data_IF_080505448350
#
_entry.id   IF_080505448350
#
_cell.length_a   1.000
_cell.length_b   1.000
_cell.length_c   1.000
_cell.angle_alpha   90.00
_cell.angle_beta   90.00
_cell.angle_gamma   90.00
#
_symmetry.space_group_name_H-M   'P 1'
#
loop_
_entity.id
_entity.type
_entity.pdbx_description
1 polymer ?
#
# COMPACT_ATOMS: atom_id res chain seq x y z
N UNK A 1 -6.63 12.72 -5.25
CA UNK A 1 -7.20 11.54 -5.29
C UNK A 1 -6.41 10.02 -5.52
N UNK A 2 -6.06 9.72 -4.87
CA UNK A 2 -4.58 8.96 -5.26
C UNK A 2 -5.23 7.62 -4.85
N UNK A 3 -4.85 6.59 -5.80
CA UNK A 3 -4.97 5.34 -6.00
C UNK A 3 -4.02 3.91 -6.50
N UNK A 4 -4.57 3.20 -6.17
CA UNK A 4 -3.68 1.79 -6.36
C UNK A 4 -4.10 1.21 -7.51
N UNK A 5 -3.26 0.66 -8.16
CA UNK A 5 -3.21 0.03 -8.91
C UNK A 5 -3.71 -1.55 -9.23
N UNK A 6 -4.04 -1.92 -8.09
CA UNK A 6 -4.80 -3.26 -7.99
C UNK A 6 -5.34 -3.47 -5.79
N UNK A 7 -6.51 -3.66 -5.78
CA UNK A 7 -6.98 -3.68 -4.45
C UNK A 7 -6.66 -4.27 -3.78
N UNK A 8 -5.00 -5.32 -3.67
CA UNK A 8 -4.49 -6.64 -3.04
C UNK A 8 -3.23 -6.36 -2.74
N UNK A 9 -2.67 -6.96 -1.70
CA UNK A 9 -1.39 -6.47 -0.98
C UNK A 9 -0.49 -6.76 -2.30
N UNK A 10 -0.49 -7.85 -2.27
CA UNK A 10 1.48 -7.92 -3.63
C UNK A 10 1.24 -7.43 -4.54
N UNK A 11 -0.03 -7.50 -5.25
CA UNK A 11 -0.30 -7.08 -6.51
C UNK A 11 -0.12 -5.22 -6.36
N UNK A 12 -1.01 -5.02 -5.34
CA UNK A 12 -0.36 -3.41 -5.54
C UNK A 12 1.26 -2.74 -5.31
N UNK A 13 1.55 -3.62 -4.32
CA UNK A 13 3.00 -3.52 -4.01
C UNK A 13 4.01 -3.55 -4.84
N UNK A 14 3.71 -4.75 -5.67
CA UNK A 14 4.48 -4.97 -6.77
C UNK A 14 4.35 -3.61 -8.42
N UNK A 15 3.16 -3.15 -8.17
CA UNK A 15 3.04 -2.21 -8.74
C UNK A 15 3.67 -0.90 -8.27
N UNK A 16 3.50 -0.52 -7.37
CA UNK A 16 4.01 0.64 -6.46
C UNK A 16 5.71 0.87 -7.27
N UNK A 17 6.17 -0.90 -6.45
CA UNK A 17 7.41 -0.36 -6.65
C UNK A 17 8.37 -0.97 -8.13
N UNK A 18 7.69 -1.73 -8.97
CA UNK A 18 8.09 -1.13 -10.24
C UNK A 18 8.20 -0.51 -10.90
N UNK A 19 7.01 0.54 -10.78
CA UNK A 19 6.10 1.17 -12.00
C UNK A 19 5.48 0.42 -12.65
N UNK A 20 4.68 -0.49 -12.96
CA UNK A 20 4.35 -1.58 -14.23
C UNK A 20 2.85 -1.82 -13.27
N UNK A 21 1.96 -1.86 -14.02
CA UNK A 21 0.60 -2.62 -13.71
C UNK A 21 0.84 -4.22 -13.50
N UNK A 22 0.08 -5.05 -12.53
CA UNK A 22 0.21 -6.05 -11.81
C UNK A 22 0.38 -7.19 -13.41
N UNK A 23 -0.61 -6.89 -14.34
CA UNK A 23 -0.38 -7.98 -15.75
C UNK A 23 0.83 -7.77 -16.75
N UNK A 24 1.32 -6.68 -16.11
CA UNK A 24 2.98 -6.23 -16.96
C UNK A 24 4.09 -6.72 -16.04
N UNK A 25 4.17 -6.95 -14.93
CA UNK A 25 5.22 -6.74 -14.03
C UNK A 25 5.03 -8.38 -13.34
N UNK A 26 3.77 -9.33 -13.45
CA UNK A 26 3.81 -10.70 -13.50
C UNK A 26 3.34 -10.90 -11.77
N UNK A 27 3.16 -10.32 -10.96
CA UNK A 27 2.77 -10.17 -9.98
C UNK A 27 1.50 -10.19 -9.65
N UNK A 28 0.16 -10.81 -10.20
CA UNK A 28 -1.12 -10.95 -9.98
C UNK A 28 -2.02 -11.39 -9.42
N UNK A 29 -1.04 -12.03 -8.09
CA UNK A 29 -2.14 -12.53 -6.77
C UNK A 29 -0.70 -12.56 -5.48
N UNK A 30 -1.03 -12.87 -4.78
CA UNK A 30 -0.18 -12.77 -3.39
C UNK A 30 0.92 -13.92 -3.57
N UNK A 31 2.14 -12.95 -3.13
CA UNK A 31 2.96 -13.61 -3.43
C UNK A 31 3.58 -15.15 -2.93
N UNK A 32 2.79 -15.12 -1.64
CA UNK A 32 3.23 -16.30 -0.86
C UNK A 32 1.92 -17.49 -1.18
N UNK A 33 1.65 -16.91 -2.28
CA UNK A 33 0.41 -18.05 -2.99
C UNK A 33 1.24 -18.60 -4.57
N UNK A 34 2.65 -18.18 -4.37
CA UNK A 34 3.35 -18.75 -5.97
C UNK A 34 3.36 -17.68 -6.74
N UNK A 35 2.40 -16.43 -7.17
CA UNK A 35 2.96 -15.22 -7.98
C UNK A 35 4.22 -14.34 -7.13
N UNK A 36 4.93 -14.14 -8.35
CA UNK A 36 6.26 -13.22 -7.95
C UNK A 36 6.49 -12.08 -9.47
N UNK A 37 6.93 -11.04 -8.95
CA UNK A 37 7.73 -10.42 -10.05
C UNK A 37 8.28 -11.32 -10.96
N UNK A 38 8.44 -10.50 -12.82
CA UNK A 38 8.97 -11.90 -13.57
C UNK A 38 10.03 -11.57 -13.98
N UNK A 39 10.64 -10.17 -13.74
CA UNK A 39 11.96 -9.30 -13.62
C UNK A 39 12.28 -8.41 -12.49
N UNK A 40 12.69 -9.41 -11.27
CA UNK A 40 12.86 -8.17 -10.14
C UNK A 40 14.27 -7.21 -10.36
N UNK A 41 14.70 -7.40 -11.29
CA UNK A 41 15.70 -5.87 -11.70
C UNK A 41 14.90 -4.44 -12.13
N UNK A 42 13.41 -4.78 -12.10
CA UNK A 42 12.85 -3.96 -12.48
C UNK A 42 11.65 -2.90 -11.16
N UNK A 43 12.43 -3.60 -10.14
CA UNK A 43 11.81 -3.17 -8.69
C UNK A 43 12.96 -1.53 -8.26
N UNK A 44 12.17 -1.26 -7.86
CA UNK A 44 13.38 -0.13 -7.54
C UNK A 44 14.26 -0.41 -6.30
N UNK A 45 14.34 -0.78 -5.53
CA UNK A 45 15.08 -1.01 -4.97
C UNK A 45 16.52 -1.18 -5.90
N UNK A 46 16.71 -2.71 -6.79
CA UNK A 46 17.18 -2.91 -7.39
C UNK A 46 17.58 -1.68 -8.48
N UNK A 47 17.03 -0.56 -8.77
CA UNK A 47 16.97 0.14 -9.91
C UNK A 47 17.65 1.17 -8.94
N UNK A 48 17.35 1.86 -7.50
CA UNK A 48 18.70 2.68 -6.92
C UNK A 48 19.59 2.08 -6.58
N UNK A 49 19.54 0.33 -6.22
CA UNK A 49 21.38 -0.19 -6.18
C UNK A 49 22.01 0.14 -7.31
N UNK A 50 21.32 0.18 -8.13
CA UNK A 50 21.99 -0.08 -10.04
C UNK A 50 22.93 1.74 -10.19
N UNK A 51 21.99 2.66 -9.57
CA UNK A 51 22.23 3.93 -9.39
C UNK A 51 23.14 4.81 -8.46
N UNK A 52 23.33 3.54 -7.41
CA UNK A 52 24.73 3.73 -6.40
C UNK A 52 24.09 4.46 -5.00
N UNK A 53 22.94 4.32 -5.00
CA UNK A 53 22.15 3.95 -3.22
C UNK A 53 22.03 2.75 -2.61
N UNK A 54 22.27 3.14 -1.19
CA UNK A 54 22.07 2.04 -0.40
C UNK A 54 20.96 1.79 -0.08
N UNK A 55 20.35 0.19 -0.28
CA UNK A 55 19.01 -0.08 -0.68
C UNK A 55 18.29 -0.68 0.76
N UNK A 56 17.93 -0.48 1.52
CA UNK A 56 17.25 -0.57 2.87
C UNK A 56 15.78 -1.39 2.85
N UNK A 57 15.53 -2.69 3.45
CA UNK A 57 14.38 -2.57 3.20
C UNK A 57 13.99 -2.83 5.52
N UNK A 58 12.77 -2.61 5.89
CA UNK A 58 12.49 -2.54 7.30
C UNK A 58 11.28 -2.70 7.77
N UNK A 59 10.91 -4.31 8.11
CA UNK A 59 9.56 -4.70 8.22
C UNK A 59 8.55 -5.14 6.95
N UNK A 60 7.49 -4.84 6.75
CA UNK A 60 6.68 -5.42 5.23
C UNK A 60 7.09 -5.61 4.00
N UNK A 61 7.46 -6.34 4.04
CA UNK A 61 7.93 -6.70 2.25
C UNK A 61 6.48 -7.70 1.68
N UNK A 62 6.06 -7.88 0.66
CA UNK A 62 5.44 -8.58 0.20
C UNK A 62 5.42 -8.91 -1.23
N UNK A 63 5.97 -8.77 -2.01
CA UNK A 63 6.67 -9.08 -3.30
C UNK A 63 6.90 -9.86 -3.94
N UNK A 64 7.91 -10.42 -2.81
CA UNK A 64 8.80 -12.12 -3.06
C UNK A 64 7.76 -13.19 -2.46
N UNK A 65 7.83 -14.29 -3.15
CA UNK A 65 7.25 -15.84 -2.45
C UNK A 65 7.83 -16.14 -1.62
N UNK A 66 8.68 -15.93 -1.06
CA UNK A 66 9.88 -16.66 0.22
C UNK A 66 9.17 -16.21 1.08
N UNK A 67 7.71 -15.13 1.48
CA UNK A 67 7.06 -15.22 2.47
C UNK A 67 6.46 -16.16 3.51
N UNK A 68 7.90 -15.74 4.15
CA UNK A 68 6.82 -17.28 6.10
C UNK A 68 5.95 -16.49 6.68
N UNK A 69 5.04 -16.59 6.60
CA UNK A 69 3.68 -16.55 7.43
C UNK A 69 4.06 -16.78 8.80
N UNK A 70 4.27 -17.51 8.73
CA UNK A 70 4.36 -17.62 10.63
C UNK A 70 5.49 -16.47 11.41
N UNK A 71 6.77 -16.19 10.73
CA UNK A 71 7.13 -15.11 11.22
C UNK A 71 6.91 -13.70 11.06
N UNK A 72 6.32 -13.42 10.09
CA UNK A 72 5.93 -12.19 9.49
C UNK A 72 7.12 -11.92 8.91
N UNK A 73 8.27 -12.21 8.68
CA UNK A 73 9.72 -11.61 8.52
C UNK A 73 9.49 -12.37 6.81
N UNK A 74 10.12 -10.92 6.38
CA UNK A 74 10.68 -11.77 5.12
C UNK A 74 12.38 -12.21 4.72
N UNK A 75 12.65 -13.10 4.75
CA UNK A 75 13.84 -13.49 4.42
C UNK A 75 14.53 -13.23 3.51
N UNK A 76 13.91 -12.67 1.91
CA UNK A 76 14.67 -13.04 0.61
C UNK A 76 14.23 -11.46 -0.05
N UNK A 77 14.83 -10.55 0.93
CA UNK A 77 14.77 -8.63 0.04
C UNK A 77 15.89 -9.27 -1.27
N UNK A 78 16.77 -9.55 -1.35
CA UNK A 78 18.03 -9.54 -1.70
C UNK A 78 17.28 -9.70 -3.53
N UNK A 79 16.65 -10.56 -3.92
CA UNK A 79 16.46 -10.69 -4.73
C UNK A 79 15.08 -9.40 -5.31
N UNK A 80 15.21 -8.62 -4.53
CA UNK A 80 14.52 -7.51 -4.70
C UNK A 80 15.20 -6.34 -5.53
N UNK A 81 16.63 -6.27 -4.92
CA UNK A 81 17.55 -5.21 -4.94
C UNK A 81 17.76 -5.09 -3.63
N UNK A 82 17.16 -5.36 -2.76
CA UNK A 82 17.88 -4.68 -0.88
C UNK A 82 19.39 -5.28 -0.32
N UNK A 83 20.30 -4.41 -0.22
CA UNK A 83 20.99 -4.51 0.56
C UNK A 83 21.24 -4.86 1.93
N UNK A 84 20.28 -4.09 2.62
CA UNK A 84 19.70 -4.49 3.85
C UNK A 84 18.79 -5.17 4.05
N UNK A 85 17.91 -6.02 5.09
CA UNK A 85 17.55 -5.90 5.95
C UNK A 85 17.28 -5.63 7.61
N UNK A 86 16.68 -4.94 8.07
CA UNK A 86 16.73 -4.34 9.37
C UNK A 86 15.51 -4.99 10.21
N UNK A 87 14.62 -5.79 9.32
CA UNK A 87 13.53 -6.23 10.04
C UNK A 87 13.17 -6.94 10.51
N UNK A 88 12.47 -6.88 11.82
CA UNK A 88 12.02 -8.01 12.57
C UNK A 88 11.89 -9.20 12.47
N UNK A 89 12.87 -10.28 12.68
CA UNK A 89 12.82 -11.58 12.44
C UNK A 89 11.80 -12.18 13.92
N UNK A 90 11.11 -13.03 13.57
CA UNK A 90 10.40 -13.74 14.77
C UNK A 90 11.09 -14.96 15.07
N UNK A 91 11.93 -15.13 15.96
CA UNK A 91 12.50 -16.45 16.55
C UNK A 91 11.41 -17.51 16.93
N UNK A 92 12.12 -18.53 17.19
CA UNK A 92 11.69 -19.93 17.32
C UNK A 92 11.49 -19.68 18.69
N UNK A 93 9.83 -19.35 19.68
CA UNK A 93 9.53 -19.33 20.78
C UNK A 93 9.12 -17.97 20.78
N UNK A 94 9.24 -17.23 20.60
CA UNK A 94 8.94 -15.30 20.56
C UNK A 94 7.68 -15.02 19.90
N UNK A 95 7.15 -15.24 20.16
CA UNK A 95 5.91 -14.67 19.85
C UNK A 95 5.36 -12.97 20.13
N UNK A 96 5.42 -12.56 18.88
CA UNK A 96 5.04 -10.96 19.02
C UNK A 96 4.22 -10.80 18.03
N UNK A 97 3.26 -9.70 18.16
CA UNK A 97 2.04 -9.38 17.49
C UNK A 97 2.62 -8.62 16.10
N UNK A 98 1.54 -8.40 15.29
CA UNK A 98 2.46 -7.10 14.62
C UNK A 98 2.41 -6.09 14.54
N UNK A 99 1.51 -5.57 15.36
CA UNK A 99 1.43 -4.23 16.06
C UNK A 99 3.17 -4.00 17.00
N UNK A 100 3.49 -4.76 18.17
CA UNK A 100 5.05 -5.12 17.68
C UNK A 100 6.01 -5.45 17.43
N UNK A 101 5.70 -5.60 16.37
CA UNK A 101 6.73 -6.22 15.22
C UNK A 101 6.86 -4.51 14.87
N UNK A 102 5.92 -3.98 14.68
CA UNK A 102 6.16 -2.67 13.74
C UNK A 102 6.55 -1.93 15.08
N UNK A 103 6.37 -1.90 15.94
CA UNK A 103 7.27 -1.15 17.14
C UNK A 103 8.45 -1.22 16.86
N UNK A 104 9.31 -2.25 16.86
CA UNK A 104 10.73 -2.80 16.89
C UNK A 104 10.99 -2.16 15.84
N UNK A 105 10.64 -2.51 14.44
CA UNK A 105 11.07 -1.77 13.23
C UNK A 105 10.77 -0.85 13.07
N UNK A 106 10.10 -0.13 13.64
CA UNK A 106 10.36 1.72 14.11
C UNK A 106 11.67 2.26 14.66
N UNK A 107 12.48 1.63 16.02
CA UNK A 107 13.40 1.61 16.14
C UNK A 107 14.70 1.09 15.47
N UNK A 108 14.62 0.09 15.22
CA UNK A 108 15.73 -0.52 14.23
C UNK A 108 15.64 0.89 13.34
N UNK A 109 14.86 1.06 12.47
CA UNK A 109 14.50 1.95 11.45
C UNK A 109 15.58 3.65 11.95
N UNK A 110 14.90 3.65 13.27
CA UNK A 110 15.37 5.13 13.97
C UNK A 110 16.94 4.69 14.37
N UNK A 111 17.09 3.53 14.76
CA UNK A 111 18.67 3.26 15.01
C UNK A 111 19.73 3.13 13.54
N UNK A 112 18.88 2.73 12.38
CA UNK A 112 19.75 2.83 11.13
C UNK A 112 20.00 4.23 10.60
N UNK A 113 18.54 5.20 11.49
CA UNK A 113 18.84 6.08 10.73
C UNK A 113 20.20 7.36 11.18
N UNK A 114 20.27 7.11 12.81
CA UNK A 114 21.13 7.83 13.70
C UNK A 114 22.67 7.27 13.54
N UNK A 115 22.90 5.95 12.99
CA UNK A 115 23.81 5.46 13.37
C UNK A 115 24.54 4.99 12.01
N UNK A 116 23.91 5.68 10.66
CA UNK A 116 24.75 5.49 9.20
C UNK A 116 26.13 5.49 9.04
N UNK A 117 26.82 5.27 8.50
CA UNK A 117 28.36 5.63 8.38
C UNK A 117 28.33 5.42 7.08
N UNK A 118 27.36 5.44 5.70
CA UNK A 118 27.06 4.97 4.36
C UNK A 118 27.22 6.71 3.74
N UNK A 119 28.47 7.23 3.24
CA UNK A 119 28.10 8.86 2.69
C UNK A 119 27.20 8.94 0.91
N UNK A 120 26.67 7.55 0.96
CA UNK A 120 26.14 7.10 -0.16
C UNK A 120 24.56 7.20 0.02
N UNK A 121 24.06 8.19 -0.71
CA UNK A 121 22.14 8.14 -0.45
C UNK A 121 21.97 6.82 -0.28
N UNK A 122 20.40 6.69 0.25
CA UNK A 122 19.86 5.78 0.50
C UNK A 122 18.22 5.70 -0.25
N UNK A 123 17.68 4.35 -0.22
CA UNK A 123 16.51 4.28 -0.50
C UNK A 123 15.72 3.15 0.29
N UNK A 124 15.17 3.58 1.11
CA UNK A 124 14.41 2.95 2.20
C UNK A 124 13.46 2.82 1.97
N UNK A 125 12.48 1.21 2.34
CA UNK A 125 11.24 0.90 2.58
C UNK A 125 10.91 0.56 3.62
N UNK A 126 10.50 1.41 4.70
CA UNK A 126 9.43 1.07 5.63
C UNK A 126 8.20 0.39 5.78
N UNK A 127 8.05 -1.03 5.55
CA UNK A 127 6.54 -1.60 5.52
C UNK A 127 6.00 -1.22 7.48
N UNK A 128 4.82 -1.07 7.28
CA UNK A 128 4.56 -1.60 8.59
C UNK A 128 2.68 -2.53 8.37
N UNK A 129 3.10 -3.61 9.04
CA UNK A 129 1.47 -4.16 9.25
C UNK A 129 0.42 -3.65 9.87
N UNK A 130 0.43 -2.80 10.38
CA UNK A 130 -0.64 -1.61 10.43
C UNK A 130 -1.04 -0.75 9.48
N UNK A 131 -2.44 -0.52 8.78
CA UNK A 131 -3.26 -1.15 9.92
C UNK A 131 -3.82 -2.36 9.20
N UNK A 132 -3.16 -3.47 9.28
CA UNK A 132 -4.32 -4.97 8.72
C UNK A 132 -5.09 -5.47 9.73
N UNK A 133 -5.55 -6.39 9.30
CA UNK A 133 -6.45 -7.25 10.60
C UNK A 133 -5.19 -8.38 10.83
N UNK A 134 -5.82 -8.65 11.85
CA UNK A 134 -6.48 -8.35 13.02
C UNK A 134 -6.04 -6.93 13.83
N UNK A 135 -6.81 -6.24 13.99
CA UNK A 135 -6.22 -4.76 14.64
C UNK A 135 -6.50 -5.11 16.12
N UNK A 136 -5.93 -4.62 16.71
CA UNK A 136 -5.45 -3.99 18.39
C UNK A 136 -6.83 -3.99 19.20
N UNK A 137 -7.11 -4.59 20.09
CA UNK A 137 -8.34 -4.16 20.84
C UNK A 137 -8.10 -2.33 21.14
N UNK A 138 -8.87 -1.81 21.42
CA UNK A 138 -9.08 -0.33 21.58
C UNK A 138 -8.75 -0.12 23.11
N UNK A 139 -7.97 0.58 23.35
CA UNK A 139 -7.75 1.34 24.88
C UNK A 139 -8.34 2.70 24.89
N UNK A 140 -8.55 3.42 23.75
CA UNK A 140 -8.06 4.71 24.06
C UNK A 140 -9.86 4.93 23.35
N UNK A 141 -10.11 4.25 22.17
CA UNK A 141 -11.28 5.01 21.38
C UNK A 141 -13.03 3.91 21.72
N UNK A 142 -13.88 5.08 22.24
CA UNK A 142 -15.09 4.80 22.50
C UNK A 142 -15.93 4.29 21.43
N UNK A 143 -16.09 2.98 21.00
CA UNK A 143 -17.00 2.52 19.99
C UNK A 143 -18.64 3.01 20.05
N UNK A 144 -19.01 4.09 20.69
CA UNK A 144 -19.71 4.89 21.03
C UNK A 144 -19.83 6.05 19.99
N UNK A 145 -18.57 6.47 20.36
CA UNK A 145 -17.85 7.93 20.08
C UNK A 145 -17.44 7.79 18.34
N UNK A 146 -17.06 6.74 17.75
CA UNK A 146 -16.54 6.08 16.58
C UNK A 146 -17.11 7.26 15.55
N UNK A 147 -16.64 7.43 14.64
CA UNK A 147 -17.22 7.82 13.22
C UNK A 147 -17.06 6.56 12.05
N UNK A 148 -18.36 5.89 11.82
CA UNK A 148 -18.01 4.62 10.93
C UNK A 148 -17.79 5.16 9.47
N UNK A 149 -16.58 4.03 8.84
CA UNK A 149 -16.62 4.44 7.67
C UNK A 149 -17.94 4.23 6.67
N UNK A 150 -18.03 5.05 5.81
CA UNK A 150 -19.11 4.98 4.66
C UNK A 150 -19.17 3.87 4.34
N UNK A 151 -20.65 3.69 4.10
CA UNK A 151 -21.41 2.23 3.76
C UNK A 151 -21.36 1.14 4.16
N UNK A 152 -20.75 1.66 6.24
CA UNK A 152 -20.61 0.32 6.87
C UNK A 152 -22.40 0.21 7.71
N UNK A 153 -22.80 -0.30 7.99
CA UNK A 153 -23.77 -0.76 8.56
C UNK A 153 -23.43 -0.31 10.25
N UNK A 154 -24.16 0.60 10.66
CA UNK A 154 -24.45 0.84 12.24
C UNK A 154 -25.02 -0.16 13.02
N UNK A 155 -23.91 -1.31 13.52
CA UNK A 155 -23.90 -1.97 14.80
C UNK A 155 -23.04 -1.81 15.56
N UNK A 156 -23.15 -2.53 16.56
CA UNK A 156 -22.29 -2.63 17.62
C UNK A 156 -20.87 -3.40 17.49
N UNK A 157 -20.96 -4.47 16.51
CA UNK A 157 -19.89 -4.96 16.07
C UNK A 157 -18.92 -4.05 15.04
N UNK A 158 -19.41 -3.38 14.07
CA UNK A 158 -19.00 -2.51 13.62
C UNK A 158 -18.44 -1.03 14.30
N UNK A 159 -18.84 -1.10 15.32
CA UNK A 159 -18.22 0.59 16.08
C UNK A 159 -16.92 0.01 17.01
N UNK A 160 -17.33 -1.49 17.80
CA UNK A 160 -16.32 -2.10 18.12
C UNK A 160 -14.91 -2.11 16.91
N UNK A 161 -15.21 -2.71 15.75
CA UNK A 161 -13.97 -3.12 14.68
C UNK A 161 -13.64 -1.94 14.28
N UNK A 162 -14.61 -0.81 14.29
CA UNK A 162 -13.65 0.70 14.00
C UNK A 162 -12.76 1.17 14.61
N UNK A 163 -13.53 1.18 16.16
CA UNK A 163 -12.62 1.34 17.90
C UNK A 163 -11.28 0.89 17.62
N UNK A 164 -11.34 0.09 17.15
CA UNK A 164 -9.90 -1.29 17.27
C UNK A 164 -9.34 -0.66 16.13
N UNK A 165 -9.93 0.02 15.06
CA UNK A 165 -9.04 0.35 13.86
C UNK A 165 -8.59 1.81 13.88
N UNK A 166 -9.41 2.20 14.60
CA UNK A 166 -8.53 3.97 15.46
C UNK A 166 -7.40 3.59 16.30
N UNK A 167 -7.52 2.38 17.26
CA UNK A 167 -6.37 2.12 18.01
C UNK A 167 -5.23 1.83 17.37
N UNK A 168 -5.59 0.75 15.90
CA UNK A 168 -4.29 0.80 15.05
C UNK A 168 -3.63 1.55 14.40
N UNK A 169 -4.59 2.96 14.10
CA UNK A 169 -3.93 3.83 12.76
C UNK A 169 -3.11 5.04 14.48
N UNK A 170 -3.62 5.27 15.26
CA UNK A 170 -2.81 5.96 16.57
C UNK A 170 -1.68 5.21 16.58
N UNK A 171 -1.55 3.71 16.47
CA UNK A 171 -0.24 3.18 16.78
C UNK A 171 0.56 3.34 15.64
N UNK A 172 0.17 2.97 14.87
CA UNK A 172 0.78 3.46 13.12
C UNK A 172 1.72 4.84 13.21
N UNK A 173 0.64 5.89 13.49
CA UNK A 173 1.17 6.92 13.57
C UNK A 173 2.21 7.22 14.63
N UNK A 174 2.10 6.58 16.18
CA UNK A 174 3.08 6.77 16.94
C UNK A 174 4.69 6.09 16.22
N UNK A 175 4.61 5.02 15.68
CA UNK A 175 5.76 4.64 15.01
C UNK A 175 6.23 4.86 13.68
N UNK A 176 5.39 5.73 12.74
CA UNK A 176 5.80 6.58 11.90
C UNK A 176 6.65 7.83 12.70
N UNK A 177 6.16 8.24 13.73
CA UNK A 177 6.70 9.72 14.58
C UNK A 177 8.22 8.95 14.72
N UNK A 178 8.30 7.89 15.57
CA UNK A 178 9.29 7.59 15.62
C UNK A 178 10.90 7.57 14.72
N UNK A 179 10.32 7.15 13.77
CA UNK A 179 10.88 7.19 12.54
C UNK A 179 11.30 8.64 11.66
N UNK A 180 10.30 9.57 12.00
CA UNK A 180 10.53 11.24 11.64
C UNK A 180 11.35 11.87 12.38
N UNK A 181 10.94 11.76 13.69
CA UNK A 181 11.69 12.25 14.91
C UNK A 181 13.88 11.55 14.52
N UNK A 182 13.65 10.97 13.93
CA UNK A 182 15.39 10.36 13.74
C UNK A 182 16.01 10.63 12.48
N UNK A 183 15.06 10.35 11.69
CA UNK A 183 15.03 11.52 10.29
C UNK A 183 15.83 13.01 10.19
N UNK A 184 14.99 13.62 11.41
CA UNK A 184 15.45 14.73 12.04
C UNK A 184 16.60 14.85 12.55
N UNK A 185 16.70 13.86 13.58
CA UNK A 185 17.79 14.37 14.55
C UNK A 185 19.18 13.96 14.01
N UNK A 186 19.08 13.03 13.07
CA UNK A 186 20.36 12.87 12.33
C UNK A 186 20.61 13.38 11.14
N UNK A 187 19.83 15.04 11.20
CA UNK A 187 19.97 15.77 10.06
C UNK A 187 19.70 15.82 8.55
N UNK A 188 19.27 14.42 8.83
CA UNK A 188 19.00 14.08 7.20
C UNK A 188 17.42 14.39 6.52
N UNK A 189 16.54 14.94 7.34
CA UNK A 189 15.16 15.27 7.13
C UNK A 189 15.11 16.29 5.91
N UNK A 190 15.75 17.58 5.84
CA UNK A 190 16.13 18.57 4.22
C UNK A 190 16.64 17.71 3.75
N UNK A 191 17.43 16.80 3.47
CA UNK A 191 17.64 16.17 2.01
C UNK A 191 17.11 14.90 2.15
N UNK A 192 15.96 14.81 2.44
CA UNK A 192 14.99 13.04 2.00
C UNK A 192 13.87 13.36 1.07
N UNK A 193 13.38 12.46 0.31
CA UNK A 193 12.55 12.89 -0.33
C UNK A 193 11.11 11.62 0.99
N UNK A 194 10.47 12.55 1.23
CA UNK A 194 9.22 11.25 1.95
C UNK A 194 7.83 11.03 1.18
N UNK A 195 7.94 9.60 1.35
CA UNK A 195 6.64 8.67 0.86
C UNK A 195 5.65 8.32 1.63
N UNK A 196 4.69 8.54 2.27
CA UNK A 196 3.50 7.91 2.80
C UNK A 196 2.70 7.63 2.37
N UNK A 197 2.46 6.21 2.06
CA UNK A 197 0.72 5.66 1.36
C UNK A 197 0.51 4.09 1.77
N UNK A 198 -0.66 3.75 1.99
CA UNK A 198 -1.13 2.55 2.21
C UNK A 198 -1.38 1.57 0.66
N UNK A 199 -1.05 0.41 0.83
CA UNK A 199 -1.07 -0.40 -0.58
C UNK A 199 -2.24 -0.69 -1.05
N UNK A 200 -3.85 -0.14 -0.42
CA UNK A 200 -4.88 -0.48 -1.02
C UNK A 200 -6.11 -0.01 0.08
N UNK A 201 -7.11 -0.20 -0.04
CA UNK A 201 -8.04 0.62 0.70
C UNK A 201 -7.99 -0.36 1.83
N UNK A 202 -9.37 -0.01 2.90
CA UNK A 202 -9.72 -0.77 4.31
C UNK A 202 -9.98 -2.29 3.87
N UNK A 203 -9.49 -3.26 4.97
CA UNK A 203 -10.00 -4.53 4.76
C UNK A 203 -11.33 -5.00 5.41
N UNK A 204 -12.38 -4.05 4.53
CA UNK A 204 -13.77 -4.00 4.79
C UNK A 204 -14.56 -4.79 3.63
N UNK A 205 -15.68 -5.38 4.03
CA UNK A 205 -16.73 -6.00 2.84
C UNK A 205 -16.40 -4.34 1.94
N UNK A 206 -16.18 -4.85 0.61
CA UNK A 206 -16.59 -3.78 -0.60
C UNK A 206 -15.88 -2.73 -0.89
N UNK A 207 -14.40 -3.05 -0.02
CA UNK A 207 -13.43 -2.29 -0.11
C UNK A 207 -12.04 -3.18 -0.78
N UNK A 208 -11.38 -3.44 0.07
CA UNK A 208 -10.30 -4.16 0.09
C UNK A 208 -10.47 -5.65 -1.15
N UNK A 209 -9.53 -5.80 -1.96
CA UNK A 209 -9.70 -6.71 -3.18
C UNK A 209 -11.36 -6.41 -4.07
N UNK A 210 -11.77 -5.11 -4.42
CA UNK A 210 -12.62 -4.83 -4.90
C UNK A 210 -12.11 -3.53 -5.91
N UNK A 211 -12.84 -3.04 -6.77
CA UNK A 211 -12.29 -2.17 -7.64
C UNK A 211 -13.27 -1.17 -7.69
N UNK A 212 -13.93 -1.19 -6.42
CA UNK A 212 -14.83 0.30 -5.81
C UNK A 212 -13.24 1.66 -5.41
N UNK A 213 -13.79 2.64 -5.30
CA UNK A 213 -13.57 3.41 -4.77
C UNK A 213 -12.43 3.66 -3.60
N UNK A 214 -13.20 3.01 -2.47
CA UNK A 214 -12.70 2.46 -1.15
C UNK A 214 -11.96 1.32 -1.53
N UNK A 215 -12.09 0.61 -2.02
CA UNK A 215 -11.14 -0.60 -2.40
C UNK A 215 -9.45 0.04 -3.31
N UNK A 216 -9.95 1.03 -4.18
CA UNK A 216 -8.14 1.52 -5.16
C UNK A 216 -8.22 2.79 -4.71
N UNK A 217 -8.57 3.78 -3.20
CA UNK A 217 -8.42 4.90 -2.90
C UNK A 217 -7.16 4.59 -1.96
N UNK A 218 -6.40 4.84 -2.09
CA UNK A 218 -5.28 5.02 -1.07
C UNK A 218 -4.80 6.28 -0.45
N UNK A 219 -4.51 6.74 0.79
CA UNK A 219 -3.68 8.08 1.63
C UNK A 219 -2.58 7.89 0.74
N UNK A 220 -2.03 9.42 0.17
CA UNK A 220 -0.95 9.40 -0.08
C UNK A 220 -0.44 10.88 -0.11
N UNK A 221 0.73 10.82 0.55
CA UNK A 221 1.78 12.08 1.24
C UNK A 221 3.19 11.90 0.58
N UNK A 222 3.62 13.03 -0.19
CA UNK A 222 4.71 13.17 -0.67
C UNK A 222 5.08 14.77 -0.34
N UNK A 223 6.64 14.87 0.60
CA UNK A 223 7.45 15.07 0.54
C UNK A 223 8.57 15.61 -0.36
N UNK A 224 9.14 16.45 -1.26
CA UNK A 224 10.33 16.65 -2.34
C UNK A 224 11.25 18.19 -1.56
N UNK A 225 11.97 17.47 -0.88
CA UNK A 225 12.50 19.00 -0.48
C UNK A 225 12.98 20.01 -1.22
N UNK A 226 13.43 19.75 -2.47
CA UNK A 226 13.85 20.66 -3.85
C UNK A 226 11.91 22.23 -4.10
N UNK A 227 11.02 20.99 -3.26
CA UNK A 227 9.85 22.04 -3.58
C UNK A 227 8.86 22.87 -2.51
N UNK A 228 9.75 23.26 -1.40
CA UNK A 228 8.90 23.64 -0.19
C UNK A 228 7.28 24.32 -0.14
N UNK A 229 7.43 25.05 -1.50
CA UNK A 229 6.19 25.86 -1.56
C UNK A 229 4.52 25.16 -1.57
N UNK A 230 5.11 23.47 -2.04
CA UNK A 230 3.83 22.60 -1.98
C UNK A 230 3.71 22.26 -0.75
N UNK A 231 4.65 22.41 0.15
CA UNK A 231 4.32 22.02 1.58
C UNK A 231 2.83 21.69 2.79
N UNK A 232 2.12 21.35 2.54
CA UNK A 232 0.85 21.30 3.40
C UNK A 232 -0.63 21.90 2.07
N UNK A 233 -0.16 21.53 0.87
CA UNK A 233 -1.18 21.68 0.26
C UNK A 233 -1.70 19.99 -0.73
N UNK A 234 -2.41 20.57 -1.45
CA UNK A 234 -3.81 19.13 -1.84
C UNK A 234 -3.49 19.64 -3.07
N UNK A 235 -3.71 18.11 -3.46
CA UNK A 235 -3.86 18.20 -4.88
C UNK A 235 -4.88 17.36 -5.36
N UNK A 236 -5.94 18.03 -6.02
CA UNK A 236 -6.96 17.10 -6.36
C UNK A 236 -7.23 16.81 -7.95
N UNK A 237 -6.37 16.43 -8.73
CA UNK A 237 -6.17 15.60 -9.99
C UNK A 237 -6.03 14.43 -9.13
N UNK A 238 -5.97 13.29 -10.30
CA UNK A 238 -5.61 12.13 -10.15
C UNK A 238 -4.69 11.56 -10.08
N UNK A 239 -4.01 10.64 -8.86
CA UNK A 239 -2.75 9.96 -8.94
C UNK A 239 -2.75 8.40 -8.93
N UNK A 240 -1.78 7.88 -9.75
CA UNK A 240 -1.63 6.22 -9.79
C UNK A 240 -0.47 6.17 -8.88
N UNK A 241 -0.51 4.93 -7.90
CA UNK A 241 0.85 4.34 -7.56
C UNK A 241 2.00 4.08 -8.34
N UNK A 242 1.66 3.46 -9.65
CA UNK A 242 2.81 3.95 -10.90
C UNK A 242 3.34 4.98 -10.86
N UNK A 243 3.14 6.29 -10.86
CA UNK A 243 3.55 7.67 -10.99
C UNK A 243 4.58 8.08 -9.96
N UNK A 244 4.56 7.16 -9.20
CA UNK A 244 5.75 7.52 -7.60
C UNK A 244 7.15 7.20 -8.73
N UNK A 245 7.38 5.88 -9.25
CA UNK A 245 8.73 6.12 -9.79
C UNK A 245 9.29 7.14 -11.05
N UNK A 246 8.41 7.00 -11.92
CA UNK A 246 9.35 7.92 -12.42
C UNK A 246 9.34 8.99 -12.26
N UNK A 247 8.22 9.71 -10.75
CA UNK A 247 8.58 10.49 -10.25
C UNK A 247 9.79 10.95 -9.10
N UNK A 248 10.05 9.84 -8.73
CA UNK A 248 11.52 9.56 -7.73
C UNK A 248 12.50 9.92 -9.21
N UNK A 249 12.88 9.48 -10.10
CA UNK A 249 13.54 9.31 -11.28
C UNK A 249 13.77 10.86 -11.51
N UNK A 250 12.61 11.86 -11.25
CA UNK A 250 13.24 13.17 -12.33
C UNK A 250 13.54 13.53 -11.03
N UNK A 251 12.82 13.69 -9.67
CA UNK A 251 13.45 14.14 -8.75
C UNK A 251 14.99 14.31 -8.15
N UNK A 252 15.57 12.84 -8.52
CA UNK A 252 16.53 12.64 -8.29
C UNK A 252 17.80 12.57 -9.68
N UNK A 253 16.91 13.22 -10.73
CA UNK A 253 17.72 13.70 -11.90
C UNK A 253 18.61 12.63 -12.48
N UNK A 254 17.61 11.37 -12.12
CA UNK A 254 18.13 10.20 -13.04
C UNK A 254 17.26 9.65 -13.75
N UNK A 255 18.12 8.47 -15.01
CA UNK A 255 17.41 8.53 -16.26
C UNK A 255 16.13 7.54 -16.00
N UNK A 256 15.00 7.92 -16.57
CA UNK A 256 13.80 6.98 -16.39
C UNK A 256 13.48 5.30 -17.35
N UNK A 257 13.70 4.67 -16.64
CA UNK A 257 13.57 3.18 -17.47
C UNK A 257 12.40 3.66 -18.23
N UNK A 258 12.93 2.57 -19.35
CA UNK A 258 11.56 2.42 -20.66
C UNK A 258 10.21 1.46 -20.41
N UNK A 259 10.70 0.85 -18.89
CA UNK A 259 9.33 -0.29 -18.63
C UNK A 259 8.20 0.76 -18.01
N UNK A 260 8.62 1.88 -17.57
CA UNK A 260 7.62 2.45 -16.45
C UNK A 260 6.65 2.82 -17.04
N UNK A 261 5.38 2.62 -17.13
CA UNK A 261 3.79 3.09 -17.05
C UNK A 261 3.23 4.04 -16.39
N UNK A 262 3.63 4.88 -15.90
CA UNK A 262 3.45 5.76 -15.09
C UNK A 262 3.92 6.82 -15.13
N UNK A 263 3.49 8.05 -14.96
CA UNK A 263 3.88 9.80 -15.38
C UNK A 263 4.40 10.00 -14.47
N UNK A 264 5.72 10.92 -14.16
CA UNK A 264 5.86 11.82 -13.08
C UNK A 264 4.82 12.56 -12.67
N UNK A 265 4.64 12.86 -11.22
CA UNK A 265 4.06 13.86 -10.33
C UNK A 265 5.19 15.07 -10.27
N UNK A 266 5.88 15.41 -10.80
CA UNK A 266 6.63 16.90 -10.68
C UNK A 266 6.63 17.83 -11.18
N UNK A 267 5.72 17.83 -12.14
CA UNK A 267 5.00 18.90 -12.79
C UNK A 267 3.84 19.41 -12.17
N UNK A 268 3.17 18.44 -10.92
CA UNK A 268 2.27 19.22 -9.68
C UNK A 268 3.41 19.82 -8.33
N UNK A 269 4.20 19.68 -8.21
CA UNK A 269 5.29 20.37 -7.24
C UNK A 269 5.53 21.87 -8.11
N UNK A 270 5.90 21.72 -8.99
CA UNK A 270 6.41 23.19 -9.66
C UNK A 270 4.77 24.22 -10.16
N UNK A 271 3.42 23.26 -10.37
CA UNK A 271 2.29 23.77 -10.76
C UNK A 271 1.36 23.19 -10.41
N UNK A 272 0.30 23.37 -9.11
CA UNK A 272 -0.23 22.44 -8.37
C UNK A 272 -2.20 22.59 -9.08
N UNK A 273 -1.91 23.10 -10.29
CA UNK A 273 -3.29 23.26 -11.12
C UNK A 273 -2.71 22.09 -12.50
N UNK A 274 -1.48 21.86 -11.98
CA UNK A 274 -1.08 20.92 -13.54
C UNK A 274 -1.95 19.63 -13.49
N UNK A 275 -2.65 18.98 -14.59
CA UNK A 275 -3.46 17.87 -14.15
C UNK A 275 -2.40 16.78 -15.38
N UNK A 276 -1.98 16.02 -14.59
CA UNK A 276 -1.10 15.14 -15.30
C UNK A 276 -1.80 13.72 -16.10
N UNK A 277 -2.92 13.83 -15.90
CA UNK A 277 -3.88 12.65 -16.22
C UNK A 277 -5.23 13.00 -16.00
N UNK A 278 -6.27 12.07 -16.80
CA UNK A 278 -7.30 12.06 -17.30
C UNK A 278 -8.08 11.10 -16.51
N UNK A 279 -7.55 10.05 -16.68
CA UNK A 279 -8.17 8.89 -16.10
C UNK A 279 -7.07 8.02 -15.26
N UNK A 280 -7.38 6.93 -14.35
CA UNK A 280 -6.61 5.77 -13.92
C UNK A 280 -7.19 4.80 -14.10
N UNK A 281 -6.54 3.77 -13.92
CA UNK A 281 -6.44 1.81 -14.42
C UNK A 281 -6.54 1.40 -13.14
N UNK A 282 -7.25 0.38 -12.73
CA UNK A 282 -6.88 -0.50 -11.49
C UNK A 282 -7.72 -2.39 -12.32
N UNK A 283 -6.77 -2.91 -11.57
CA UNK A 283 -7.24 -4.52 -11.79
C UNK A 283 -7.37 -5.11 -10.82
N UNK A 284 -8.19 -6.49 -10.48
CA UNK A 284 -7.55 -7.68 -9.67
C UNK A 284 -7.82 -8.98 -10.62
N UNK A 285 -6.84 -9.58 -10.09
CA UNK A 285 -7.29 -11.23 -10.87
C UNK A 285 -6.81 -11.98 -9.62
N UNK A 286 -6.37 -12.16 -8.91
CA UNK A 286 -6.53 -13.29 -8.00
C UNK A 286 -5.79 -12.44 -6.49
N UNK A 287 -6.90 -13.25 -5.20
CA UNK A 287 -6.24 -13.14 -3.85
C UNK A 287 -6.40 -14.16 -2.83
N UNK A 288 -7.40 -14.67 -2.58
CA UNK A 288 -7.69 -16.22 -2.08
C UNK A 288 -8.51 -16.76 -3.19
N UNK A 289 -9.49 -16.12 -4.05
CA UNK A 289 -9.80 -17.20 -5.21
C UNK A 289 -9.71 -15.72 -6.56
N UNK A 290 -9.92 -16.83 -7.77
CA UNK A 290 -9.44 -15.53 -9.01
C UNK A 290 -11.15 -14.57 -8.93
N UNK A 291 -10.65 -13.64 -9.61
CA UNK A 291 -11.80 -13.12 -10.18
C UNK A 291 -11.44 -11.71 -11.10
N UNK A 292 -10.89 -12.02 -12.14
CA UNK A 292 -10.43 -10.91 -13.11
C UNK A 292 -11.49 -9.95 -13.31
N UNK A 293 -10.98 -8.53 -12.96
CA UNK A 293 -11.80 -7.26 -13.53
C UNK A 293 -10.95 -6.55 -13.15
N UNK A 294 -11.05 -5.10 -14.07
CA UNK A 294 -10.75 -4.62 -14.63
C UNK A 294 -10.79 -2.86 -14.03
N UNK A 295 -11.19 -1.72 -13.81
CA UNK A 295 -11.71 -0.35 -14.21
C UNK A 295 -11.13 0.74 -14.71
N UNK A 296 -11.36 1.39 -15.34
CA UNK A 296 -10.92 2.70 -15.98
C UNK A 296 -12.16 3.72 -14.73
N UNK A 297 -10.98 4.87 -14.54
CA UNK A 297 -11.72 5.93 -13.64
C UNK A 297 -11.40 7.21 -13.97
N UNK A 298 -12.03 8.19 -14.47
CA UNK A 298 -12.34 9.34 -14.92
C UNK A 298 -12.70 10.75 -13.48
N UNK A 299 -12.25 11.94 -13.35
CA UNK A 299 -13.10 12.69 -12.47
C UNK A 299 -14.41 12.30 -12.51
N UNK A 300 -15.50 12.12 -13.10
CA UNK A 300 -16.85 12.01 -13.30
C UNK A 300 -17.33 10.61 -13.04
N UNK A 301 -16.69 9.89 -13.95
CA UNK A 301 -17.10 8.32 -14.57
C UNK A 301 -16.38 7.26 -13.88
N UNK A 302 -17.03 6.60 -13.62
CA UNK A 302 -15.94 4.60 -13.19
C UNK A 302 -16.75 3.83 -14.31
N UNK A 303 -15.88 2.97 -14.24
CA UNK A 303 -16.70 1.79 -15.13
C UNK A 303 -15.63 0.73 -14.64
N UNK A 304 -16.22 -0.42 -14.48
CA UNK A 304 -15.87 -2.12 -14.24
C UNK A 304 -16.39 -2.91 -14.34
N UNK A 305 -15.57 -3.96 -15.15
CA UNK A 305 -15.85 -5.11 -15.81
C UNK A 305 -15.40 -6.33 -15.36
N UNK A 306 -16.10 -7.23 -14.89
CA UNK A 306 -15.54 -8.53 -14.82
C UNK A 306 -16.01 -9.63 -15.60
N UNK A 307 -14.70 -10.16 -15.81
CA UNK A 307 -14.08 -11.38 -16.85
C UNK A 307 -14.89 -12.83 -16.70
N UNK A 308 -14.59 -13.08 -15.86
CA UNK A 308 -15.20 -14.43 -15.14
C UNK A 308 -16.52 -14.74 -15.51
N UNK A 309 -17.14 -15.64 -16.69
CA UNK A 309 -18.37 -15.93 -16.67
C UNK A 309 -18.53 -17.07 -15.90
N UNK A 310 -18.02 -18.10 -15.20
CA UNK A 310 -18.35 -18.97 -14.57
C UNK A 310 -19.16 -18.89 -13.11
N UNK A 311 -18.28 -17.54 -12.62
CA UNK A 311 -19.16 -17.06 -11.39
C UNK A 311 -19.75 -15.62 -10.99
N UNK A 312 -20.90 -15.65 -10.91
CA UNK A 312 -21.89 -14.27 -11.17
C UNK A 312 -22.26 -13.91 -9.90
N UNK A 313 -21.56 -14.27 -9.08
CA UNK A 313 -22.16 -13.96 -7.30
C UNK A 313 -20.87 -13.11 -6.60
N UNK A 314 -21.13 -12.27 -5.72
CA UNK A 314 -19.84 -11.21 -5.15
C UNK A 314 -19.46 -12.94 -4.39
N UNK A 315 -17.81 -12.12 -4.63
CA UNK A 315 -16.80 -12.81 -4.12
C UNK A 315 -16.26 -12.70 -2.68
N UNK A 316 -17.16 -13.64 -1.00
CA UNK A 316 -16.63 -13.17 -0.66
C UNK A 316 -15.55 -13.38 0.25
N UNK A 317 -14.75 -14.92 -0.58
CA UNK A 317 -13.65 -15.11 -0.19
C UNK A 317 -12.05 -14.22 -0.04
N UNK A 318 -12.12 -13.36 -1.19
CA UNK A 318 -12.06 -12.17 -1.24
C UNK A 318 -11.60 -11.73 -0.19
N UNK A 319 -12.99 -11.26 0.77
CA UNK A 319 -12.81 -10.48 2.17
C UNK A 319 -12.40 -11.19 2.89
N UNK A 320 -11.31 -10.04 3.97
CA UNK A 320 -11.02 -10.75 5.07
C UNK A 320 -11.95 -11.10 5.96
N UNK A 321 -11.85 -11.37 6.78
CA UNK A 321 -12.15 -12.56 7.81
C UNK A 321 -12.56 -11.20 9.23
N UNK A 322 -13.90 -10.92 9.31
CA UNK A 322 -14.24 -9.61 10.01
C UNK A 322 -15.67 -10.17 11.04
N UNK A 323 -16.51 -9.44 11.40
CA UNK A 323 -17.97 -9.12 11.96
C UNK A 323 -18.50 -8.98 11.05
N UNK A 324 -18.11 -7.77 10.48
CA UNK A 324 -18.87 -7.22 9.01
C UNK A 324 -18.98 -8.23 7.93
N UNK A 325 -17.70 -8.66 7.79
CA UNK A 325 -18.51 -9.66 6.63
C UNK A 325 -19.39 -11.06 7.38
N UNK A 326 -19.09 -11.35 8.41
CA UNK A 326 -20.26 -12.47 9.29
C UNK A 326 -21.55 -11.88 8.76
N UNK A 327 -21.91 -10.22 9.04
CA UNK A 327 -22.81 -10.24 8.79
C UNK A 327 -23.94 -9.90 7.74
N UNK A 328 -22.55 -9.45 6.76
CA UNK A 328 -23.00 -9.70 5.33
C UNK A 328 -23.50 -10.95 5.00
N UNK A 329 -22.78 -11.97 5.02
CA UNK A 329 -22.77 -13.53 4.60
C UNK A 329 -24.24 -13.86 5.13
N UNK A 330 -24.56 -13.38 6.91
CA UNK A 330 -25.49 -13.49 7.41
C UNK A 330 -26.85 -12.88 6.48
N UNK A 331 -26.73 -11.84 6.08
CA UNK A 331 -27.59 -11.27 4.98
C UNK A 331 -28.34 -11.84 3.69
N UNK A 332 -27.41 -12.66 3.58
CA UNK A 332 -27.32 -13.89 2.06
C UNK A 332 -26.51 -12.54 1.06
N UNK A 333 -25.71 -11.78 1.18
CA UNK A 333 -24.82 -11.31 0.16
C UNK A 333 -23.90 -12.23 -0.66
N UNK A 334 -23.68 -13.21 -0.25
CA UNK A 334 -22.86 -14.87 -0.86
C UNK A 334 -23.95 -14.90 -2.08
N UNK A 335 -25.48 -15.11 -1.54
CA UNK A 335 -26.21 -15.72 -2.90
C UNK A 335 -26.39 -14.61 -4.09
N UNK A 336 -25.99 -13.19 -3.52
CA UNK A 336 -26.12 -11.91 -4.83
C UNK A 336 -25.56 -12.28 -5.88
N UNK A 337 -26.35 -11.94 -7.07
CA UNK A 337 -25.32 -12.09 -8.68
C UNK A 337 -24.90 -10.50 -8.39
N UNK A 338 -23.70 -10.08 -9.08
CA UNK A 338 -23.25 -8.98 -9.39
C UNK A 338 -23.06 -8.96 -11.08
N UNK A 339 -23.66 -7.24 -10.99
CA UNK A 339 -23.50 -7.36 -12.95
C UNK A 339 -21.98 -7.49 -13.08
N UNK A 340 -21.86 -7.95 -14.40
CA UNK A 340 -20.99 -8.16 -15.38
C UNK A 340 -20.56 -6.51 -15.43
N UNK A 341 -21.14 -5.71 -15.43
CA UNK A 341 -20.38 -3.92 -16.12
C UNK A 341 -20.93 -3.24 -14.93
N UNK A 342 -20.54 -2.66 -14.75
CA UNK A 342 -20.97 -1.42 -13.87
C UNK A 342 -20.49 -0.08 -14.44
N UNK A 343 -21.23 0.94 -14.58
CA UNK A 343 -20.92 2.28 -14.46
C UNK A 343 -21.28 3.06 -13.71
N UNK A 344 -20.72 4.12 -12.80
CA UNK A 344 -21.44 5.07 -11.75
C UNK A 344 -20.90 6.50 -12.37
N UNK A 345 -21.70 7.35 -12.59
CA UNK A 345 -21.53 8.52 -12.36
C UNK A 345 -20.96 9.25 -10.87
N UNK A 346 -19.80 9.63 -10.11
CA UNK A 346 -19.29 9.84 -9.37
C UNK A 346 -19.66 11.01 -8.44
#
# INVERSE_FOLDING_TARGET
HAFCASPTCSPSRGALLTGRYPHENGLIGLAHRGFSIQNPETHMASFFRSQGFETVLCGVQHEEKSYDYTSRSMVYSQTLGYEKNLSFLQEEGCQVDGCQADHINAERTAEYLLHRCSDRPFFLSYGMFQTHRPYPESETFDPESVELPEGVFDTEEARLDTSALYESLAQFDRNFQIVMDALKAAGLYENTIIISTTDHGLANPFSKCTLFDRGIGVSLIVRIPQYPLTHGTWYNGMVSHVDLFPTLCDAEGLPKPAWLSGVSLLPVFENPQHQIRDHVFAEINFHTSYEPARCIRTQRYKYIRYYDEAWDKYNMTNCDDSALKGFLVQAGWREQSKPRELLFDL
#
